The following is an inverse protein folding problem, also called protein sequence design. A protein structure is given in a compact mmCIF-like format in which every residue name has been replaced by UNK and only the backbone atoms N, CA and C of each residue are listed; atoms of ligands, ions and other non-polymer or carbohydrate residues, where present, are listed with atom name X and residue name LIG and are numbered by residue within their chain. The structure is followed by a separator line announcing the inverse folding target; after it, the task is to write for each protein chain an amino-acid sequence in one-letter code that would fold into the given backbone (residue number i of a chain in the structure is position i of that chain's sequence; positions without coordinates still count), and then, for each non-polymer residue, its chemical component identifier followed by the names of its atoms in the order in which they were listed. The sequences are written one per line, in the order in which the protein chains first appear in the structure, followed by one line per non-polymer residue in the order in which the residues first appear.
data_IF_576537363145
#
_entry.id   IF_576537363145
#
_cell.length_a   1.000
_cell.length_b   1.000
_cell.length_c   1.000
_cell.angle_alpha   90.00
_cell.angle_beta   90.00
_cell.angle_gamma   90.00
#
_symmetry.space_group_name_H-M   'P 1'
#
loop_
_entity.id
_entity.type
_entity.pdbx_description
1 polymer ?
2 non-polymer ?
3 water ?
#
# COMPACT_ATOMS: atom_id res chain seq x y z
N UNK A 19 13.95 -15.43 13.54
CA UNK A 19 14.40 -16.22 12.40
C UNK A 19 14.73 -15.33 11.20
N UNK A 20 14.30 -15.75 10.01
CA UNK A 20 14.41 -14.90 8.83
C UNK A 20 13.33 -13.84 8.90
N UNK A 21 13.69 -12.59 8.58
CA UNK A 21 12.77 -11.48 8.70
C UNK A 21 11.96 -11.25 7.43
N UNK A 22 10.86 -10.53 7.57
CA UNK A 22 10.05 -10.13 6.42
C UNK A 22 9.45 -8.75 6.65
N UNK A 23 9.23 -8.02 5.57
CA UNK A 23 8.35 -6.87 5.59
C UNK A 23 6.93 -7.36 5.32
N UNK A 24 5.99 -6.99 6.19
CA UNK A 24 4.59 -7.38 6.02
C UNK A 24 3.70 -6.14 5.97
N UNK A 25 2.97 -5.99 4.87
CA UNK A 25 2.08 -4.84 4.72
C UNK A 25 0.62 -5.28 4.61
N UNK A 26 -0.19 -4.90 5.59
CA UNK A 26 -1.62 -5.16 5.56
C UNK A 26 -2.35 -3.91 5.09
N UNK A 27 -2.72 -3.91 3.81
CA UNK A 27 -3.49 -2.84 3.23
C UNK A 27 -4.95 -3.03 3.57
N UNK A 28 -5.50 -2.13 4.37
CA UNK A 28 -6.86 -2.26 4.85
C UNK A 28 -7.84 -1.59 3.90
N UNK A 29 -8.01 -0.27 4.04
CA UNK A 29 -9.00 0.43 3.25
C UNK A 29 -8.40 1.62 2.50
N UNK A 30 -9.02 1.96 1.39
CA UNK A 30 -8.77 3.24 0.72
C UNK A 30 -10.10 3.98 0.68
N UNK A 31 -10.14 5.17 1.29
CA UNK A 31 -11.41 5.89 1.44
C UNK A 31 -11.42 7.24 0.74
N UNK A 32 -12.61 7.85 0.70
CA UNK A 32 -12.85 9.11 -0.01
C UNK A 32 -12.48 9.02 -1.48
N UNK A 33 -12.77 7.86 -2.07
CA UNK A 33 -12.65 7.70 -3.52
C UNK A 33 -13.69 8.53 -4.25
N UNK A 34 -13.36 8.97 -5.46
CA UNK A 34 -14.30 9.71 -6.29
C UNK A 34 -15.09 8.78 -7.22
N UNK A 35 -16.37 9.07 -7.42
CA UNK A 35 -17.19 8.30 -8.34
C UNK A 35 -17.25 6.79 -8.08
N UNK A 36 -17.45 6.05 -9.16
CA UNK A 36 -17.71 4.62 -9.10
C UNK A 36 -16.80 3.92 -10.11
N UNK A 37 -16.11 2.87 -9.67
CA UNK A 37 -15.13 2.22 -10.54
C UNK A 37 -14.64 0.94 -9.90
N UNK A 38 -14.21 -0.01 -10.74
CA UNK A 38 -13.41 -1.12 -10.25
C UNK A 38 -12.10 -0.50 -9.77
N UNK A 39 -11.60 -0.98 -8.63
CA UNK A 39 -10.35 -0.42 -8.09
C UNK A 39 -9.29 -1.49 -7.93
N UNK A 40 -8.03 -1.10 -8.05
CA UNK A 40 -6.92 -2.03 -7.83
C UNK A 40 -5.71 -1.32 -7.20
N UNK A 41 -5.01 -2.04 -6.33
CA UNK A 41 -3.88 -1.49 -5.61
C UNK A 41 -2.57 -2.18 -6.01
N UNK A 42 -1.49 -1.41 -6.05
CA UNK A 42 -0.16 -1.92 -6.35
C UNK A 42 0.81 -1.49 -5.25
N UNK A 43 1.56 -2.45 -4.71
CA UNK A 43 2.48 -2.17 -3.62
C UNK A 43 3.89 -2.61 -4.01
N UNK A 44 4.89 -1.80 -3.68
CA UNK A 44 6.25 -2.09 -4.12
C UNK A 44 7.28 -1.86 -3.03
N UNK A 45 8.22 -2.80 -2.93
CA UNK A 45 9.37 -2.67 -2.03
C UNK A 45 10.57 -3.36 -2.69
N UNK A 46 11.70 -2.67 -2.68
CA UNK A 46 12.93 -3.14 -3.31
C UNK A 46 12.70 -3.62 -4.76
N UNK A 47 11.86 -2.89 -5.49
CA UNK A 47 11.60 -3.20 -6.88
C UNK A 47 10.69 -4.39 -7.13
N UNK A 48 10.26 -5.05 -6.05
CA UNK A 48 9.30 -6.13 -6.19
C UNK A 48 7.87 -5.63 -5.92
N UNK A 49 7.02 -5.77 -6.93
CA UNK A 49 5.62 -5.31 -6.84
C UNK A 49 4.64 -6.46 -6.69
N UNK A 50 3.53 -6.20 -6.00
CA UNK A 50 2.39 -7.09 -5.99
C UNK A 50 1.14 -6.27 -6.29
N UNK A 51 0.16 -6.92 -6.92
CA UNK A 51 -1.15 -6.31 -7.10
C UNK A 51 -2.17 -6.95 -6.18
N UNK A 52 -3.09 -6.15 -5.67
CA UNK A 52 -4.27 -6.67 -5.00
C UNK A 52 -5.19 -7.31 -6.03
N UNK A 53 -6.21 -8.02 -5.55
CA UNK A 53 -7.37 -8.35 -6.37
C UNK A 53 -8.07 -7.08 -6.81
N UNK A 54 -8.78 -7.14 -7.92
CA UNK A 54 -9.64 -6.04 -8.36
C UNK A 54 -10.91 -6.01 -7.51
N UNK A 55 -11.20 -4.85 -6.92
CA UNK A 55 -12.48 -4.65 -6.24
C UNK A 55 -13.44 -4.01 -7.23
N UNK A 56 -14.43 -4.79 -7.66
CA UNK A 56 -15.35 -4.31 -8.69
C UNK A 56 -16.41 -3.39 -8.16
N UNK A 57 -16.74 -2.37 -8.96
CA UNK A 57 -17.90 -1.54 -8.71
C UNK A 57 -17.91 -0.85 -7.36
N UNK A 58 -16.78 -0.22 -7.01
CA UNK A 58 -16.62 0.37 -5.70
C UNK A 58 -16.82 1.89 -5.71
N UNK A 59 -17.63 2.40 -4.80
CA UNK A 59 -17.85 3.83 -4.71
C UNK A 59 -16.76 4.55 -3.90
N UNK A 60 -17.10 5.02 -2.70
CA UNK A 60 -16.18 5.87 -1.96
C UNK A 60 -15.14 5.16 -1.08
N UNK A 61 -15.40 3.90 -0.71
CA UNK A 61 -14.40 3.16 0.07
C UNK A 61 -14.11 1.81 -0.53
N UNK A 62 -12.82 1.50 -0.69
CA UNK A 62 -12.39 0.19 -1.16
C UNK A 62 -11.74 -0.56 -0.01
N UNK A 63 -12.43 -1.59 0.46
CA UNK A 63 -11.92 -2.40 1.55
C UNK A 63 -11.07 -3.53 0.97
N UNK A 64 -9.84 -3.22 0.59
CA UNK A 64 -8.92 -4.21 0.04
C UNK A 64 -8.65 -5.36 1.01
N UNK A 65 -8.33 -5.03 2.26
CA UNK A 65 -8.08 -6.05 3.29
C UNK A 65 -7.16 -7.19 2.79
N UNK A 66 -6.00 -6.81 2.26
CA UNK A 66 -5.04 -7.76 1.72
C UNK A 66 -3.64 -7.53 2.30
N UNK A 67 -2.92 -8.63 2.52
CA UNK A 67 -1.62 -8.58 3.15
C UNK A 67 -0.52 -9.00 2.17
N UNK A 68 0.57 -8.22 2.15
CA UNK A 68 1.68 -8.43 1.22
C UNK A 68 2.98 -8.67 1.99
N UNK A 69 3.86 -9.50 1.43
CA UNK A 69 5.01 -10.00 2.17
C UNK A 69 6.29 -9.96 1.34
N UNK A 70 7.35 -9.39 1.91
CA UNK A 70 8.66 -9.42 1.28
C UNK A 70 9.67 -10.05 2.22
N UNK A 71 10.14 -11.26 1.91
CA UNK A 71 11.23 -11.82 2.71
C UNK A 71 12.48 -10.95 2.59
N UNK A 72 13.12 -10.66 3.71
CA UNK A 72 14.34 -9.85 3.70
C UNK A 72 15.55 -10.63 4.19
N UNK A 73 16.44 -10.97 3.26
CA UNK A 73 17.59 -11.83 3.54
C UNK A 73 18.42 -11.37 4.74
N UNK A 74 18.68 -10.07 4.83
CA UNK A 74 19.51 -9.57 5.91
C UNK A 74 18.81 -8.52 6.76
N UNK A 75 18.71 -7.30 6.25
CA UNK A 75 18.19 -6.20 7.04
C UNK A 75 17.60 -5.08 6.20
N UNK A 76 16.86 -4.19 6.84
CA UNK A 76 16.26 -3.04 6.19
C UNK A 76 16.81 -1.75 6.80
N UNK A 77 17.29 -0.84 5.96
CA UNK A 77 17.78 0.46 6.44
C UNK A 77 16.69 1.53 6.48
N UNK A 78 16.87 2.48 7.40
CA UNK A 78 15.91 3.57 7.59
C UNK A 78 15.52 4.27 6.30
N UNK A 79 16.45 4.31 5.35
CA UNK A 79 16.30 5.09 4.12
C UNK A 79 15.35 4.50 3.07
N UNK A 80 15.11 3.20 3.14
CA UNK A 80 14.33 2.50 2.12
C UNK A 80 12.85 2.88 2.10
N UNK A 81 12.26 2.84 0.92
CA UNK A 81 10.93 3.39 0.70
C UNK A 81 9.90 2.31 0.37
N UNK A 82 8.72 2.41 0.99
CA UNK A 82 7.58 1.59 0.60
C UNK A 82 6.61 2.46 -0.21
N UNK A 83 6.22 1.97 -1.38
CA UNK A 83 5.29 2.71 -2.25
C UNK A 83 3.97 1.96 -2.46
N UNK A 84 2.86 2.70 -2.34
CA UNK A 84 1.51 2.21 -2.63
C UNK A 84 0.91 3.07 -3.75
N UNK A 85 0.38 2.44 -4.81
CA UNK A 85 -0.36 3.17 -5.84
C UNK A 85 -1.77 2.58 -5.99
N UNK A 86 -2.77 3.45 -6.15
CA UNK A 86 -4.15 3.02 -6.33
C UNK A 86 -4.65 3.43 -7.71
N UNK A 87 -5.30 2.50 -8.42
CA UNK A 87 -5.76 2.74 -9.79
C UNK A 87 -7.23 2.47 -9.98
N UNK A 88 -7.83 3.16 -10.95
CA UNK A 88 -9.11 2.73 -11.51
C UNK A 88 -8.83 1.69 -12.58
N UNK A 89 -9.48 0.54 -12.42
CA UNK A 89 -9.29 -0.59 -13.31
C UNK A 89 -10.49 -0.76 -14.22
N UNK A 90 -10.24 -1.14 -15.47
CA UNK A 90 -11.28 -1.60 -16.38
C UNK A 90 -10.64 -2.57 -17.35
N UNK A 91 -11.29 -3.70 -17.57
CA UNK A 91 -10.66 -4.87 -18.20
C UNK A 91 -10.07 -4.63 -19.59
N UNK A 92 -10.60 -3.66 -20.31
CA UNK A 92 -10.18 -3.42 -21.68
C UNK A 92 -9.44 -2.09 -21.83
N UNK A 93 -9.17 -1.43 -20.72
CA UNK A 93 -8.46 -0.16 -20.71
C UNK A 93 -7.21 -0.28 -19.87
N UNK A 94 -6.22 0.57 -20.14
CA UNK A 94 -5.06 0.67 -19.26
C UNK A 94 -5.48 1.25 -17.90
N UNK A 95 -4.82 0.80 -16.84
CA UNK A 95 -5.07 1.33 -15.49
C UNK A 95 -4.92 2.84 -15.46
N UNK A 96 -5.78 3.52 -14.70
CA UNK A 96 -5.67 4.97 -14.53
C UNK A 96 -5.29 5.31 -13.09
N UNK A 97 -4.11 5.91 -12.93
CA UNK A 97 -3.58 6.23 -11.60
C UNK A 97 -4.41 7.27 -10.85
N UNK A 98 -4.80 6.96 -9.61
CA UNK A 98 -5.54 7.89 -8.75
C UNK A 98 -4.56 8.69 -7.88
N UNK A 99 -3.66 7.98 -7.23
CA UNK A 99 -2.73 8.62 -6.32
C UNK A 99 -1.69 7.65 -5.80
N UNK A 100 -0.70 8.21 -5.10
CA UNK A 100 0.45 7.45 -4.65
C UNK A 100 0.76 7.80 -3.19
N UNK A 101 1.17 6.81 -2.42
CA UNK A 101 1.69 7.05 -1.08
C UNK A 101 3.06 6.42 -0.95
N UNK A 102 4.00 7.19 -0.40
CA UNK A 102 5.34 6.71 -0.14
C UNK A 102 5.68 6.95 1.31
N UNK A 103 6.39 6.01 1.93
CA UNK A 103 6.95 6.23 3.26
C UNK A 103 8.34 5.64 3.35
N UNK A 104 9.21 6.30 4.10
CA UNK A 104 10.48 5.70 4.47
C UNK A 104 10.20 4.78 5.65
N UNK A 105 11.03 3.75 5.83
CA UNK A 105 10.70 2.69 6.78
C UNK A 105 11.40 2.81 8.13
N UNK A 106 11.91 4.00 8.43
CA UNK A 106 12.61 4.25 9.69
C UNK A 106 11.83 3.80 10.91
N UNK A 107 10.58 4.25 11.04
CA UNK A 107 9.75 3.95 12.20
C UNK A 107 9.39 2.47 12.28
N UNK A 108 9.25 1.83 11.13
CA UNK A 108 8.94 0.40 11.08
C UNK A 108 10.13 -0.42 11.57
N UNK A 109 11.32 -0.05 11.12
CA UNK A 109 12.52 -0.75 11.54
C UNK A 109 12.77 -0.58 13.03
N UNK A 110 12.44 0.61 13.55
CA UNK A 110 12.66 0.91 14.96
C UNK A 110 11.62 0.29 15.89
N UNK A 111 10.35 0.35 15.49
CA UNK A 111 9.27 -0.06 16.36
C UNK A 111 8.60 -1.38 15.96
N UNK A 112 9.06 -1.96 14.86
CA UNK A 112 8.58 -3.27 14.43
C UNK A 112 7.16 -3.26 13.86
N UNK A 113 6.38 -2.25 14.26
CA UNK A 113 5.01 -2.10 13.79
C UNK A 113 4.57 -0.64 13.73
N UNK A 114 3.96 -0.26 12.61
CA UNK A 114 3.49 1.10 12.40
C UNK A 114 2.10 1.15 11.74
N UNK A 115 1.18 1.89 12.35
CA UNK A 115 -0.15 2.08 11.78
C UNK A 115 -0.15 3.35 10.92
N UNK A 116 -0.54 3.20 9.66
CA UNK A 116 -0.55 4.33 8.74
C UNK A 116 -1.97 4.76 8.40
N UNK A 117 -2.21 6.07 8.50
CA UNK A 117 -3.47 6.65 8.07
C UNK A 117 -3.15 8.01 7.44
N UNK A 118 -3.26 8.13 6.12
CA UNK A 118 -2.82 9.35 5.45
C UNK A 118 -3.42 9.52 4.06
N UNK A 119 -3.25 10.70 3.49
CA UNK A 119 -3.78 11.02 2.17
C UNK A 119 -2.80 10.62 1.06
N UNK A 120 -3.34 10.40 -0.13
CA UNK A 120 -2.50 10.12 -1.29
C UNK A 120 -2.01 11.44 -1.89
N UNK A 121 -1.02 11.33 -2.78
CA UNK A 121 -0.42 12.46 -3.46
C UNK A 121 -0.58 12.23 -4.96
N UNK A 122 -0.97 13.25 -5.72
CA UNK A 122 -1.11 13.06 -7.17
C UNK A 122 0.20 13.30 -7.90
N UNK A 123 0.15 13.30 -9.22
CA UNK A 123 1.37 13.35 -10.00
C UNK A 123 1.98 14.76 -10.08
N UNK A 124 1.32 15.74 -9.45
CA UNK A 124 1.88 17.08 -9.33
C UNK A 124 2.27 17.44 -7.91
N UNK A 125 2.44 16.42 -7.06
CA UNK A 125 2.74 16.59 -5.64
C UNK A 125 1.61 17.24 -4.84
N UNK A 126 0.42 17.25 -5.38
CA UNK A 126 -0.70 17.83 -4.65
C UNK A 126 -1.37 16.79 -3.77
N UNK A 127 -1.84 17.24 -2.61
CA UNK A 127 -2.51 16.38 -1.64
C UNK A 127 -3.97 16.22 -2.08
N UNK A 128 -4.41 14.98 -2.26
CA UNK A 128 -5.80 14.75 -2.58
C UNK A 128 -6.54 14.17 -1.39
N UNK A 129 -7.88 14.20 -1.45
CA UNK A 129 -8.71 13.74 -0.34
C UNK A 129 -8.67 12.22 -0.13
N UNK A 130 -8.52 11.46 -1.22
CA UNK A 130 -8.43 10.01 -1.12
C UNK A 130 -7.37 9.61 -0.11
N UNK A 131 -7.75 8.76 0.84
CA UNK A 131 -6.87 8.39 1.94
C UNK A 131 -6.68 6.88 2.04
N UNK A 132 -5.68 6.49 2.81
CA UNK A 132 -5.23 5.11 2.86
C UNK A 132 -5.11 4.67 4.32
N UNK A 133 -5.46 3.42 4.60
CA UNK A 133 -5.29 2.87 5.94
C UNK A 133 -4.51 1.56 5.79
N UNK A 134 -3.40 1.44 6.51
CA UNK A 134 -2.63 0.21 6.46
C UNK A 134 -1.72 0.04 7.67
N UNK A 135 -1.34 -1.21 7.94
CA UNK A 135 -0.39 -1.50 9.01
C UNK A 135 0.87 -2.10 8.40
N UNK A 136 2.02 -1.62 8.83
CA UNK A 136 3.29 -2.10 8.31
C UNK A 136 4.12 -2.76 9.40
N UNK A 137 4.59 -3.98 9.15
CA UNK A 137 5.40 -4.69 10.13
C UNK A 137 6.73 -5.20 9.60
N UNK A 138 7.75 -5.14 10.45
CA UNK A 138 9.02 -5.81 10.21
C UNK A 138 9.17 -6.82 11.33
N UNK A 139 9.20 -8.10 11.01
CA UNK A 139 9.11 -9.14 12.01
C UNK A 139 9.68 -10.46 11.51
N UNK A 140 9.88 -11.40 12.44
CA UNK A 140 10.21 -12.77 12.08
C UNK A 140 9.06 -13.34 11.27
N UNK A 141 9.38 -13.94 10.13
CA UNK A 141 8.35 -14.51 9.26
C UNK A 141 7.41 -15.47 10.00
N UNK A 142 7.98 -16.32 10.85
CA UNK A 142 7.24 -17.41 11.48
C UNK A 142 6.30 -17.01 12.63
N UNK A 143 6.13 -15.71 12.87
CA UNK A 143 5.30 -15.27 13.97
C UNK A 143 6.12 -15.10 15.24
N UNK A 144 7.39 -15.52 15.16
CA UNK A 144 8.46 -15.34 16.16
C UNK A 144 9.25 -16.62 16.36
X LIG B 1 -4.60 -11.27 2.56
#
# INVERSE_FOLDING_TARGET
MGSSHHHHHHSSGLVPRGSHMALIVHLKTVSELRGRADRIAKVTFRGQSFYSRVLENCEDVADFDETFRWPVASSIDRNEVLEIQIFNYSKVFSNKLIGTFRMVLQKVVEENRVEVSDTLIDDNNAIIKTSLSMEVRYQAADGT
MG MG
#
